data_IF_433941476998
#
_entry.id   IF_433941476998
#
_cell.length_a   1.000
_cell.length_b   1.000
_cell.length_c   1.000
_cell.angle_alpha   90.00
_cell.angle_beta   90.00
_cell.angle_gamma   90.00
#
_symmetry.space_group_name_H-M   'P 1'
#
loop_
_entity.id
_entity.type
_entity.pdbx_description
1 polymer ?
#
# COMPACT_ATOMS: atom_id res chain seq x y z
N UNK A 1 18.95 1.03 -24.34
CA UNK A 1 17.47 1.02 -24.59
C UNK A 1 17.08 1.05 -23.07
N UNK A 2 16.31 2.37 -22.54
CA UNK A 2 15.75 2.29 -21.36
C UNK A 2 14.05 1.54 -21.39
N UNK A 3 14.14 0.30 -21.13
CA UNK A 3 12.65 -0.50 -21.13
C UNK A 3 12.00 0.26 -20.14
N UNK A 4 11.84 1.07 -19.92
CA UNK A 4 10.50 1.94 -19.28
C UNK A 4 9.08 0.53 -19.40
N UNK A 5 9.03 -0.03 -18.05
CA UNK A 5 7.81 -1.11 -18.12
C UNK A 5 7.01 -0.38 -17.00
N UNK A 6 6.45 0.10 -17.21
CA UNK A 6 5.34 0.74 -16.49
C UNK A 6 4.74 -0.36 -16.06
N UNK A 7 4.84 -0.90 -15.30
CA UNK A 7 4.01 -1.82 -14.60
C UNK A 7 3.00 -1.46 -13.30
N UNK A 8 1.49 -1.45 -13.79
CA UNK A 8 0.61 -1.04 -12.83
C UNK A 8 0.77 -2.12 -11.35
N UNK A 9 2.26 -1.94 -10.78
CA UNK A 9 1.89 -2.21 -9.40
C UNK A 9 1.33 -0.57 -8.34
N UNK A 10 -0.07 -0.41 -8.22
CA UNK A 10 -0.06 0.85 -7.57
C UNK A 10 0.22 0.99 -6.26
N UNK A 11 0.66 1.54 -5.77
CA UNK A 11 1.41 3.09 -6.37
C UNK A 11 2.69 3.01 -6.39
N UNK A 12 3.63 2.28 -6.90
CA UNK A 12 5.22 1.59 -6.81
C UNK A 12 5.35 2.03 -8.27
N UNK A 13 6.13 3.67 -8.49
CA UNK A 13 6.84 3.96 -9.81
C UNK A 13 8.09 3.23 -9.24
N UNK A 14 8.27 2.32 -9.62
CA UNK A 14 9.55 1.56 -10.23
C UNK A 14 10.40 1.73 -11.38
N UNK A 15 11.52 2.57 -11.11
CA UNK A 15 12.45 2.79 -12.10
C UNK A 15 13.79 2.36 -11.69
N UNK A 16 13.90 1.26 -12.64
CA UNK A 16 14.83 0.63 -13.12
C UNK A 16 16.21 1.08 -14.24
N UNK A 17 17.47 1.09 -13.49
CA UNK A 17 18.17 1.93 -14.05
C UNK A 17 19.44 1.10 -13.93
N UNK A 18 20.31 0.42 -14.72
CA UNK A 18 21.20 -0.68 -14.95
C UNK A 18 21.67 -1.75 -13.68
N UNK A 19 20.50 -2.38 -13.79
CA UNK A 19 20.06 -3.11 -12.52
C UNK A 19 19.89 -2.98 -10.95
N UNK A 20 20.03 -2.05 -10.61
CA UNK A 20 19.83 -1.18 -9.45
C UNK A 20 17.99 -1.10 -9.86
N UNK A 21 17.31 -1.59 -8.85
CA UNK A 21 15.95 -1.08 -8.72
C UNK A 21 16.02 0.62 -7.77
N UNK A 22 15.23 1.58 -8.40
CA UNK A 22 15.16 3.09 -7.07
C UNK A 22 13.91 2.91 -7.38
N UNK A 23 13.20 2.62 -6.12
CA UNK A 23 11.70 2.80 -5.62
C UNK A 23 11.53 4.25 -5.49
N UNK A 24 10.44 4.81 -6.60
CA UNK A 24 10.25 6.05 -6.09
C UNK A 24 8.50 5.74 -5.62
N UNK A 25 8.00 6.07 -4.53
CA UNK A 25 7.00 6.78 -4.97
C UNK A 25 5.80 5.50 -2.83
N UNK A 26 5.54 6.01 -2.66
CA UNK A 26 4.74 5.66 -1.79
C UNK A 26 3.50 6.37 -1.56
N UNK A 27 2.16 5.74 -1.48
CA UNK A 27 1.04 6.00 -1.38
C UNK A 27 0.30 7.21 0.18
N UNK A 28 -0.16 8.15 -0.39
CA UNK A 28 -0.72 9.12 0.45
C UNK A 28 -2.22 8.89 0.68
N UNK A 29 -2.83 9.08 1.72
CA UNK A 29 -4.03 9.08 2.34
C UNK A 29 -4.52 10.31 1.69
N UNK A 30 -5.17 10.73 0.64
CA UNK A 30 -7.15 11.36 0.80
C UNK A 30 -8.31 10.90 1.11
N UNK A 31 -8.52 10.66 2.18
CA UNK A 31 -10.03 10.19 2.51
C UNK A 31 -10.25 11.37 2.25
N UNK A 32 -11.27 11.17 1.16
CA UNK A 32 -12.23 13.08 1.22
C UNK A 32 -12.87 12.79 2.75
N UNK A 33 -13.14 14.06 3.50
CA UNK A 33 -13.54 14.56 4.66
C UNK A 33 -13.99 15.76 4.41
N UNK A 34 -15.34 15.67 3.85
CA UNK A 34 -16.44 17.15 3.81
C UNK A 34 -16.39 17.26 4.97
N UNK A 35 -16.29 18.86 5.48
CA UNK A 35 -16.63 19.57 6.76
C UNK A 35 -17.84 19.71 7.05
N UNK A 36 -18.98 19.39 6.16
CA UNK A 36 -20.25 20.23 5.93
C UNK A 36 -21.14 19.19 6.24
N UNK A 37 -21.51 17.96 6.54
CA UNK A 37 -22.55 17.48 7.14
C UNK A 37 -22.09 17.38 8.62
N UNK A 38 -22.31 18.14 9.71
CA UNK A 38 -22.65 18.46 10.93
C UNK A 38 -24.46 18.94 10.83
N UNK A 39 -25.60 18.16 10.67
CA UNK A 39 -26.48 18.23 10.25
C UNK A 39 -27.19 17.37 11.32
N UNK A 40 -27.84 17.79 12.53
CA UNK A 40 -28.52 16.22 13.37
C UNK A 40 -29.43 15.68 12.42
N UNK A 41 -29.42 14.07 13.01
CA UNK A 41 -30.16 13.38 12.60
C UNK A 41 -31.15 13.25 13.70
N UNK A 42 -32.41 13.75 13.51
CA UNK A 42 -33.49 13.57 14.11
C UNK A 42 -33.85 12.16 13.50
N UNK A 43 -34.44 11.21 14.65
CA UNK A 43 -34.89 9.74 14.18
C UNK A 43 -36.10 10.11 13.15
N UNK A 44 -36.01 8.94 12.24
CA UNK A 44 -37.41 8.04 12.14
C UNK A 44 -37.26 7.35 10.23
N UNK A 45 -37.00 6.03 10.66
CA UNK A 45 -37.63 4.99 9.83
C UNK A 45 -36.99 4.84 8.37
N UNK A 46 -36.28 3.42 7.78
CA UNK A 46 -36.31 1.99 7.52
C UNK A 46 -36.85 2.35 5.82
N UNK A 47 -35.64 2.50 5.02
CA UNK A 47 -36.03 1.61 3.82
C UNK A 47 -34.01 1.35 3.13
N UNK A 48 -33.90 0.37 2.89
CA UNK A 48 -32.66 -0.39 2.49
C UNK A 48 -33.22 -0.69 1.39
N UNK A 49 -32.47 0.44 0.58
CA UNK A 49 -32.29 -0.07 -1.04
C UNK A 49 -31.33 0.01 -1.75
N UNK A 50 -31.03 -1.10 -2.53
CA UNK A 50 -29.74 -1.41 -3.12
C UNK A 50 -29.65 -0.13 -4.31
N UNK A 51 -28.45 0.73 -4.43
CA UNK A 51 -28.08 0.96 -5.31
C UNK A 51 -26.35 0.61 -5.75
N UNK A 52 -26.03 -0.57 -6.28
CA UNK A 52 -25.03 -0.56 -6.92
C UNK A 52 -25.03 0.47 -8.34
N UNK A 53 -24.42 2.09 -8.03
CA UNK A 53 -23.98 3.09 -8.93
C UNK A 53 -22.39 3.23 -8.75
N UNK A 54 -21.43 2.58 -10.00
CA UNK A 54 -20.77 3.29 -9.96
C UNK A 54 -21.10 5.14 -10.02
N UNK A 55 -20.86 5.80 -9.47
CA UNK A 55 -21.49 7.40 -9.21
C UNK A 55 -19.88 7.92 -9.63
N UNK A 56 -19.40 8.07 -10.66
CA UNK A 56 -18.52 9.27 -10.59
C UNK A 56 -18.62 10.12 -10.16
N UNK A 57 -18.62 10.55 -9.13
CA UNK A 57 -18.68 11.96 -7.56
C UNK A 57 -17.74 13.28 -8.52
N UNK A 58 -18.32 13.56 -9.64
CA UNK A 58 -17.99 15.26 -10.45
C UNK A 58 -18.64 15.68 -8.94
N UNK A 59 -17.89 15.84 -7.56
CA UNK A 59 -18.38 17.17 -6.74
C UNK A 59 -17.85 18.74 -7.51
N UNK A 60 -18.91 18.82 -7.77
CA UNK A 60 -18.57 20.55 -8.10
C UNK A 60 -18.02 21.17 -7.02
N UNK A 61 -17.17 21.89 -7.80
CA UNK A 61 -16.20 22.41 -6.20
C UNK A 61 -16.51 24.08 -6.14
N UNK A 62 -17.67 24.28 -4.96
CA UNK A 62 -18.07 25.68 -5.14
C UNK A 62 -16.90 26.82 -4.99
N UNK A 63 -16.59 27.66 -5.87
CA UNK A 63 -15.82 28.79 -5.93
C UNK A 63 -15.94 29.69 -5.77
N UNK A 64 -17.10 29.23 -4.71
CA UNK A 64 -17.57 31.11 -4.18
C UNK A 64 -16.48 31.11 -2.94
N UNK A 65 -16.07 30.08 -2.04
CA UNK A 65 -15.34 29.95 -0.79
C UNK A 65 -13.84 30.13 -1.09
N UNK A 66 -13.21 31.17 -0.53
CA UNK A 66 -12.09 32.21 -0.36
C UNK A 66 -11.11 31.48 -0.69
N UNK A 67 -11.33 30.29 -1.38
CA UNK A 67 -9.32 29.72 -1.36
C UNK A 67 -8.51 30.10 -1.07
N UNK A 68 -7.59 29.96 -0.26
CA UNK A 68 -6.40 30.14 0.76
C UNK A 68 -5.16 30.25 -0.70
N UNK A 69 -3.89 30.82 -0.54
CA UNK A 69 -3.19 30.44 -0.70
C UNK A 69 -2.15 29.13 -0.76
N UNK A 70 -2.58 28.37 0.64
CA UNK A 70 -2.03 27.41 0.85
C UNK A 70 -3.25 26.37 0.19
N UNK A 71 -4.57 27.02 0.26
CA UNK A 71 -5.64 25.56 -0.20
C UNK A 71 -5.25 25.09 -1.81
N UNK A 72 -5.10 25.90 -2.67
CA UNK A 72 -4.63 26.12 -3.89
C UNK A 72 -3.69 25.36 -4.83
N UNK A 73 -2.47 25.36 -3.37
CA UNK A 73 -1.17 24.67 -3.47
C UNK A 73 -1.30 23.14 -2.85
N UNK A 74 -2.25 23.06 -1.81
CA UNK A 74 -2.26 21.90 -1.75
C UNK A 74 -3.31 21.02 -3.10
N UNK A 75 -4.21 21.40 -3.40
CA UNK A 75 -5.14 20.71 -4.37
C UNK A 75 -3.97 20.57 -5.47
N UNK A 76 -2.97 21.60 -6.15
CA UNK A 76 -2.45 21.34 -7.34
C UNK A 76 -1.19 20.37 -6.59
N UNK A 77 -0.93 19.83 -5.36
CA UNK A 77 0.36 19.30 -5.58
C UNK A 77 -0.88 17.76 -5.17
N UNK A 78 -1.97 17.84 -4.81
CA UNK A 78 -2.35 16.16 -4.76
C UNK A 78 -2.95 15.88 -6.38
N UNK A 79 -3.18 16.75 -7.39
CA UNK A 79 -3.88 16.63 -8.40
C UNK A 79 -1.97 16.22 -9.20
N UNK A 80 -1.38 16.69 -9.32
CA UNK A 80 -0.34 16.43 -9.52
C UNK A 80 0.72 14.89 -9.08
N UNK A 81 0.55 15.09 -7.76
CA UNK A 81 0.33 13.43 -7.05
C UNK A 81 -0.64 12.78 -7.52
N UNK A 82 -1.18 12.80 -7.98
CA UNK A 82 -2.39 11.52 -8.77
C UNK A 82 -2.28 11.11 -9.95
N UNK A 83 -1.63 12.68 -10.91
CA UNK A 83 -1.21 12.08 -12.31
C UNK A 83 -0.09 10.96 -11.96
N UNK A 84 0.54 10.92 -10.88
CA UNK A 84 1.97 10.45 -11.23
C UNK A 84 1.74 9.49 -10.24
N UNK A 85 0.84 8.76 -9.75
CA UNK A 85 0.51 7.66 -8.65
C UNK A 85 -0.55 7.35 -8.85
N UNK A 86 -1.83 7.41 -9.51
CA UNK A 86 -3.33 6.91 -10.22
C UNK A 86 -2.89 6.36 -11.49
N UNK A 87 -2.35 7.40 -12.57
CA UNK A 87 -2.47 7.57 -13.34
C UNK A 87 -1.04 7.06 -14.05
N UNK A 88 -0.25 7.30 -13.45
CA UNK A 88 0.87 6.61 -13.85
C UNK A 88 1.77 7.73 -14.88
N UNK A 89 1.63 8.61 -15.13
CA UNK A 89 1.98 9.47 -15.79
C UNK A 89 3.57 9.55 -15.92
N UNK A 90 4.32 9.58 -16.78
CA UNK A 90 5.60 9.94 -17.04
C UNK A 90 6.44 11.06 -16.57
N UNK A 91 7.52 10.91 -15.82
CA UNK A 91 7.72 12.24 -14.81
C UNK A 91 8.14 13.94 -16.22
N UNK A 92 8.64 13.07 -17.19
CA UNK A 92 8.28 14.10 -18.84
C UNK A 92 7.57 14.67 -19.18
N UNK A 93 6.28 13.65 -19.44
CA UNK A 93 5.21 14.33 -19.46
C UNK A 93 4.46 14.78 -18.40
N UNK A 94 4.57 14.85 -17.27
CA UNK A 94 4.16 16.07 -16.53
C UNK A 94 4.68 17.24 -16.52
N UNK A 95 6.05 17.10 -16.38
CA UNK A 95 6.80 18.66 -16.63
C UNK A 95 6.35 19.12 -18.34
N UNK A 96 6.13 18.58 -19.03
CA UNK A 96 5.51 19.07 -20.51
C UNK A 96 4.06 19.65 -19.95
N UNK A 97 3.14 19.26 -19.73
CA UNK A 97 1.78 19.36 -18.61
C UNK A 97 1.92 21.02 -18.23
N UNK A 98 2.85 20.65 -17.03
CA UNK A 98 3.00 21.59 -16.25
C UNK A 98 3.45 23.21 -17.57
N UNK A 99 4.56 22.89 -17.87
CA UNK A 99 4.74 23.64 -18.83
C UNK A 99 3.58 24.19 -19.55
N UNK A 100 3.25 23.76 -20.48
CA UNK A 100 1.90 24.19 -21.30
C UNK A 100 0.66 24.74 -20.24
N UNK A 101 0.53 24.44 -19.26
CA UNK A 101 -0.24 24.97 -18.45
C UNK A 101 0.19 26.38 -18.01
N UNK A 102 1.49 26.38 -17.93
CA UNK A 102 2.25 27.77 -17.51
C UNK A 102 2.02 28.87 -18.39
N UNK A 103 2.43 28.38 -19.87
CA UNK A 103 2.47 28.95 -21.01
C UNK A 103 0.93 29.44 -21.52
N UNK A 104 0.08 28.59 -21.19
CA UNK A 104 -1.23 29.07 -21.67
C UNK A 104 -1.38 29.87 -20.51
N UNK A 105 -1.55 30.23 -19.53
CA UNK A 105 -1.92 31.08 -18.03
C UNK A 105 -1.21 32.39 -18.67
N UNK A 106 -0.14 31.97 -18.90
CA UNK A 106 0.70 33.38 -19.10
C UNK A 106 -0.19 34.06 -20.31
N UNK A 107 -0.01 33.76 -21.29
CA UNK A 107 -0.95 34.22 -22.34
C UNK A 107 -2.20 34.49 -22.16
N UNK A 108 -2.83 34.09 -21.03
CA UNK A 108 -4.52 34.38 -21.04
C UNK A 108 -4.26 35.31 -20.00
N UNK A 109 -3.45 35.65 -18.89
CA UNK A 109 -2.97 37.05 -17.97
C UNK A 109 -2.85 38.02 -19.15
N UNK A 110 -1.58 38.08 -20.21
CA UNK A 110 -1.32 38.93 -20.78
C UNK A 110 -2.74 39.68 -21.63
N UNK A 111 -3.08 38.84 -22.14
CA UNK A 111 -4.64 39.18 -22.82
C UNK A 111 -5.35 40.02 -22.03
N UNK A 112 -5.65 39.85 -20.87
CA UNK A 112 -6.56 40.23 -19.80
C UNK A 112 -5.87 41.41 -19.13
N UNK A 113 -4.51 41.58 -19.43
CA UNK A 113 -3.67 42.82 -18.81
C UNK A 113 -3.83 43.86 -20.43
N UNK A 114 -3.93 43.36 -21.34
CA UNK A 114 -4.33 44.31 -22.03
C UNK A 114 -5.67 44.78 -22.73
N UNK A 115 -6.66 43.97 -22.26
CA UNK A 115 -8.05 44.25 -22.53
C UNK A 115 -8.13 45.57 -21.25
N UNK A 116 -7.49 45.24 -19.88
CA UNK A 116 -8.06 46.15 -18.60
C UNK A 116 -6.91 47.15 -19.00
N UNK A 117 -5.87 47.00 -19.36
CA UNK A 117 -5.32 48.71 -20.15
C UNK A 117 -6.28 49.34 -21.04
N UNK A 118 -6.67 49.07 -21.77
CA UNK A 118 -7.10 49.68 -23.07
C UNK A 118 -8.56 50.11 -22.17
N UNK A 119 -9.27 49.27 -20.91
CA UNK A 119 -10.65 49.99 -20.54
C UNK A 119 -10.07 50.83 -19.25
N UNK A 120 -8.83 51.01 -18.90
CA UNK A 120 -8.40 51.94 -17.90
C UNK A 120 -7.65 53.29 -18.65
N UNK A 121 -7.41 53.40 -19.88
CA UNK A 121 -6.85 54.84 -20.60
C UNK A 121 -8.11 55.72 -20.85
N UNK A 122 -9.33 55.38 -20.25
CA UNK A 122 -10.20 56.01 -20.22
C UNK A 122 -10.54 56.35 -18.62
N UNK A 123 -9.72 56.83 -17.69
CA UNK A 123 -10.17 57.02 -16.37
C UNK A 123 -8.58 57.93 -16.44
N UNK A 124 -8.89 58.82 -15.70
CA UNK A 124 -7.74 59.93 -14.81
C UNK A 124 -6.73 59.04 -14.28
N UNK A 125 -5.77 59.09 -14.45
CA UNK A 125 -4.03 58.34 -14.19
C UNK A 125 -3.40 58.05 -15.27
N UNK A 126 -1.88 58.46 -13.99
CA UNK A 126 -0.72 58.28 -15.00
C UNK A 126 -0.56 56.70 -15.51
N UNK A 127 -0.39 56.33 -17.21
CA UNK A 127 0.00 55.02 -17.58
C UNK A 127 0.82 54.52 -16.74
N UNK A 128 1.84 54.72 -16.32
CA UNK A 128 2.59 53.89 -15.51
C UNK A 128 2.54 53.63 -14.27
N UNK A 129 1.47 54.34 -13.64
CA UNK A 129 0.50 53.63 -12.35
C UNK A 129 -0.38 52.56 -12.78
N UNK A 130 -1.06 53.17 -13.54
CA UNK A 130 -1.94 51.79 -14.32
C UNK A 130 -0.95 50.53 -14.24
N UNK A 131 -0.19 50.46 -15.21
CA UNK A 131 1.06 49.32 -15.84
C UNK A 131 1.79 48.65 -13.99
N UNK A 132 1.92 49.28 -13.43
CA UNK A 132 2.62 48.98 -11.87
C UNK A 132 1.23 48.25 -11.19
N UNK A 133 0.25 49.05 -11.25
CA UNK A 133 -0.80 47.80 -10.41
C UNK A 133 -0.74 46.60 -11.06
N UNK A 134 -1.23 46.78 -12.32
CA UNK A 134 -1.57 45.75 -13.05
C UNK A 134 -0.27 44.48 -12.83
N UNK A 135 1.00 44.97 -13.03
CA UNK A 135 2.04 44.36 -12.49
C UNK A 135 2.07 43.18 -11.18
N UNK A 136 1.38 44.66 -10.31
CA UNK A 136 1.46 44.10 -9.09
C UNK A 136 0.32 42.71 -8.74
N UNK A 137 -0.95 43.34 -9.36
CA UNK A 137 -1.80 42.14 -9.15
C UNK A 137 -1.71 40.54 -9.88
N UNK A 138 -0.68 40.81 -10.87
CA UNK A 138 -0.67 39.82 -12.03
C UNK A 138 0.67 38.82 -10.84
N UNK A 139 1.41 39.77 -10.53
CA UNK A 139 2.70 38.54 -9.30
C UNK A 139 1.82 38.44 -8.47
N UNK A 140 0.58 38.59 -7.60
CA UNK A 140 -0.09 37.81 -6.68
C UNK A 140 -1.23 36.59 -7.12
N UNK A 141 -1.09 36.72 -8.38
CA UNK A 141 -1.83 35.52 -9.58
C UNK A 141 -0.83 34.21 -8.74
N UNK A 142 -2.08 33.32 -8.51
CA UNK A 142 -1.43 31.83 -7.44
C UNK A 142 -0.92 30.58 -8.72
N UNK A 143 -0.96 30.72 -9.85
CA UNK A 143 -0.88 29.98 -10.52
C UNK A 143 0.57 30.46 -11.38
N UNK A 144 0.81 31.60 -11.60
CA UNK A 144 2.29 32.45 -11.93
C UNK A 144 3.26 32.38 -10.74
N UNK A 145 2.76 32.34 -9.58
CA UNK A 145 3.68 32.19 -8.23
C UNK A 145 4.35 30.67 -8.37
N UNK A 146 3.11 29.26 -8.87
CA UNK A 146 3.10 28.10 -8.48
C UNK A 146 4.23 27.57 -9.24
N UNK A 147 3.89 28.32 -10.90
CA UNK A 147 4.92 27.55 -11.95
C UNK A 147 6.45 28.71 -12.07
N UNK A 148 6.83 29.25 -11.13
CA UNK A 148 7.85 30.08 -11.02
C UNK A 148 9.01 28.78 -10.94
N UNK A 149 10.21 29.70 -11.10
CA UNK A 149 11.09 28.86 -10.79
C UNK A 149 11.92 29.63 -9.37
N UNK A 150 10.68 29.80 -8.25
CA UNK A 150 11.49 30.53 -7.19
C UNK A 150 11.28 29.15 -6.45
N UNK A 151 12.50 29.58 -5.41
CA UNK A 151 12.19 28.58 -4.08
C UNK A 151 11.25 27.89 -2.87
N UNK A 152 10.18 29.23 -3.23
CA UNK A 152 8.95 28.92 -2.14
C UNK A 152 7.79 27.95 -2.75
N UNK A 153 7.85 28.23 -4.24
CA UNK A 153 6.82 27.67 -5.35
C UNK A 153 7.45 26.07 -5.93
N UNK A 154 6.63 24.72 -5.45
CA UNK A 154 7.42 23.95 -5.80
C UNK A 154 7.02 22.55 -6.74
N UNK A 155 6.93 22.80 -7.81
CA UNK A 155 6.23 21.90 -8.78
C UNK A 155 6.91 21.66 -9.96
N UNK A 156 7.71 22.92 -10.48
CA UNK A 156 8.48 22.62 -11.89
C UNK A 156 9.60 21.75 -12.21
N UNK A 157 9.62 21.03 -10.90
CA UNK A 157 10.69 19.64 -11.15
C UNK A 157 10.30 18.73 -10.25
N UNK A 158 10.89 17.16 -10.61
CA UNK A 158 9.93 16.03 -9.82
C UNK A 158 11.44 16.24 -8.30
N UNK A 159 12.15 17.14 -8.34
CA UNK A 159 12.96 16.92 -7.24
C UNK A 159 11.76 18.31 -5.91
N UNK A 160 11.43 19.10 -6.59
CA UNK A 160 10.87 20.08 -5.81
C UNK A 160 9.46 19.58 -5.57
N UNK A 161 8.94 18.71 -6.49
CA UNK A 161 7.41 18.07 -5.97
C UNK A 161 7.96 17.33 -4.91
N UNK A 162 8.52 16.32 -5.02
CA UNK A 162 8.60 15.28 -4.04
C UNK A 162 9.50 16.15 -2.82
N UNK A 163 10.11 17.10 -2.58
CA UNK A 163 10.21 17.85 -1.37
C UNK A 163 8.65 18.24 -0.77
N UNK A 164 8.00 18.67 -1.69
CA UNK A 164 6.44 19.14 -1.41
C UNK A 164 5.76 18.15 -0.50
N UNK A 165 5.29 16.90 -1.60
CA UNK A 165 4.58 16.13 -1.15
C UNK A 165 5.21 15.08 0.22
N UNK A 166 6.71 15.17 0.61
CA UNK A 166 7.18 15.05 1.71
C UNK A 166 7.05 15.84 2.94
N UNK A 167 7.04 16.81 2.71
CA UNK A 167 6.51 17.70 3.46
C UNK A 167 4.91 18.21 4.00
N UNK A 168 4.38 18.07 2.97
CA UNK A 168 2.78 18.51 2.79
C UNK A 168 2.11 17.15 3.28
N UNK A 169 2.07 16.31 2.06
CA UNK A 169 1.71 14.77 2.76
C UNK A 169 2.30 13.70 3.27
N UNK A 170 2.97 13.67 4.20
CA UNK A 170 4.06 12.95 4.79
C UNK A 170 4.45 11.64 4.10
N UNK A 171 4.36 12.30 2.95
CA UNK A 171 5.42 10.99 1.98
C UNK A 171 6.87 10.26 2.95
N UNK A 172 6.30 9.24 3.35
CA UNK A 172 7.75 8.08 4.03
C UNK A 172 8.26 7.66 2.90
N UNK A 173 9.84 8.05 2.61
CA UNK A 173 10.92 7.60 1.34
C UNK A 173 11.65 6.10 2.27
N UNK A 174 11.09 5.56 0.87
CA UNK A 174 12.08 3.99 0.88
C UNK A 174 13.56 4.48 1.08
N UNK A 175 14.10 3.71 2.23
CA UNK A 175 15.88 3.43 2.43
C UNK A 175 16.31 2.28 1.18
N UNK A 176 17.19 2.35 0.58
CA UNK A 176 18.25 1.25 0.12
C UNK A 176 19.23 1.10 1.31
N UNK A 177 18.77 -0.72 1.33
CA UNK A 177 20.06 -1.52 2.03
C UNK A 177 20.69 -2.03 1.22
N UNK A 178 21.80 -1.60 1.66
CA UNK A 178 22.75 -3.32 1.01
C UNK A 178 22.75 -4.44 1.87
N UNK A 179 22.61 -5.33 0.84
CA UNK A 179 23.01 -6.76 1.01
C UNK A 179 24.45 -7.66 1.32
N UNK A 180 25.37 -6.64 0.90
CA UNK A 180 26.65 -7.11 0.07
C UNK A 180 26.73 -7.69 -0.83
N UNK A 181 27.49 -8.72 -0.91
CA UNK A 181 28.24 -9.95 -2.45
C UNK A 181 27.02 -10.79 -2.44
N UNK A 182 26.35 -11.32 -3.66
CA UNK A 182 25.68 -12.79 -3.88
C UNK A 182 26.77 -13.58 -4.13
N UNK A 183 26.35 -15.01 -4.56
CA UNK A 183 27.06 -15.88 -4.61
C UNK A 183 27.46 -15.96 -6.60
N UNK A 184 27.04 -14.54 -6.91
CA UNK A 184 28.13 -14.61 -8.19
C UNK A 184 28.64 -13.24 -8.41
N UNK A 185 29.41 -12.60 -6.75
CA UNK A 185 29.95 -11.44 -6.59
C UNK A 185 29.40 -10.54 -7.40
N UNK A 186 28.34 -10.06 -7.15
CA UNK A 186 27.71 -9.14 -7.51
C UNK A 186 26.98 -8.56 -5.88
N UNK A 187 27.03 -7.03 -6.33
CA UNK A 187 26.58 -6.30 -4.86
C UNK A 187 24.53 -6.66 -5.06
N UNK A 188 24.42 -6.49 -3.98
CA UNK A 188 23.19 -6.73 -3.76
C UNK A 188 22.34 -5.21 -2.74
N UNK A 189 21.35 -5.40 -3.15
CA UNK A 189 20.43 -4.01 -2.13
C UNK A 189 18.88 -4.14 -2.45
N UNK A 190 18.07 -4.08 -1.51
CA UNK A 190 16.70 -3.73 -1.79
C UNK A 190 16.69 -2.49 -0.67
N UNK A 191 14.92 -2.20 -0.55
CA UNK A 191 14.57 -1.01 -0.46
C UNK A 191 13.32 -1.28 0.31
N UNK A 192 13.27 -0.76 2.03
CA UNK A 192 12.50 -0.67 2.87
C UNK A 192 11.89 0.27 3.31
N UNK A 193 10.70 0.49 3.69
CA UNK A 193 10.19 1.53 4.10
C UNK A 193 9.89 1.78 5.93
N UNK A 194 10.38 2.37 6.10
CA UNK A 194 10.59 2.64 7.66
C UNK A 194 8.75 2.65 8.36
N UNK A 195 8.36 1.11 9.10
CA UNK A 195 6.88 1.16 9.46
C UNK A 195 6.89 2.25 10.83
N UNK A 196 7.64 2.47 11.50
CA UNK A 196 7.64 3.73 12.42
C UNK A 196 7.00 4.88 11.98
N UNK A 197 7.50 5.29 10.88
CA UNK A 197 7.84 6.46 10.15
C UNK A 197 6.27 6.54 9.20
N UNK A 198 5.90 5.26 8.83
CA UNK A 198 4.99 4.70 7.76
C UNK A 198 3.49 5.18 8.98
N UNK A 199 3.44 4.62 10.41
CA UNK A 199 2.57 5.09 11.09
C UNK A 199 2.62 6.18 11.47
N UNK A 200 3.57 6.94 12.08
CA UNK A 200 3.73 8.26 12.10
C UNK A 200 2.52 9.09 11.23
N UNK A 201 3.06 9.16 9.82
CA UNK A 201 2.52 9.78 9.06
C UNK A 201 0.94 9.32 8.56
N UNK A 202 0.76 8.02 8.55
CA UNK A 202 -0.63 7.80 8.76
C UNK A 202 -1.35 7.81 9.62
N UNK A 203 -0.82 8.38 10.85
CA UNK A 203 -1.78 8.48 12.06
C UNK A 203 -2.25 10.26 12.20
N UNK A 204 -0.75 10.70 12.02
CA UNK A 204 -1.35 11.70 11.20
C UNK A 204 -2.33 12.87 10.26
N UNK A 205 -3.16 11.96 9.87
CA UNK A 205 -4.30 12.05 8.97
C UNK A 205 -5.66 11.91 9.44
N UNK A 206 -6.29 13.05 9.52
CA UNK A 206 -7.50 13.89 10.40
C UNK A 206 -8.44 12.35 10.31
N UNK A 207 -8.68 11.88 8.54
CA UNK A 207 -9.59 10.43 8.14
C UNK A 207 -8.90 9.37 8.86
N UNK A 208 -8.04 8.91 9.32
CA UNK A 208 -7.84 7.87 9.76
C UNK A 208 -8.06 7.96 11.45
N UNK A 209 -7.59 9.08 11.63
CA UNK A 209 -7.49 9.52 13.43
C UNK A 209 -9.40 9.04 13.45
N UNK A 210 -9.80 9.77 12.66
CA UNK A 210 -10.97 9.93 12.77
C UNK A 210 -11.90 8.23 12.88
N UNK A 211 -11.42 7.36 11.81
CA UNK A 211 -11.91 5.99 11.80
C UNK A 211 -11.46 5.54 12.83
N UNK A 212 -10.52 5.65 13.41
CA UNK A 212 -9.58 4.78 14.53
C UNK A 212 -10.41 5.28 16.05
N UNK A 213 -11.26 6.59 15.96
CA UNK A 213 -11.83 7.02 17.55
C UNK A 213 -12.84 6.52 17.14
N UNK A 214 -13.88 6.47 16.19
CA UNK A 214 -15.01 5.78 15.67
C UNK A 214 -14.97 4.60 14.99
N UNK A 215 -14.60 3.36 15.87
CA UNK A 215 -14.71 2.13 15.71
C UNK A 215 -15.98 1.56 15.01
N UNK A 216 -16.22 0.83 13.67
CA UNK A 216 -17.47 0.28 13.35
C UNK A 216 -17.48 -1.39 13.49
N UNK A 217 -17.34 -1.07 15.14
CA UNK A 217 -17.61 -2.64 15.66
C UNK A 217 -18.86 -2.57 15.95
N UNK A 218 -19.53 -2.80 14.52
CA UNK A 218 -20.60 -3.98 14.50
C UNK A 218 -20.92 -5.40 14.80
N UNK A 219 -20.87 -5.80 16.34
CA UNK A 219 -21.03 -6.99 16.48
C UNK A 219 -23.19 -7.64 16.32
N UNK A 220 -23.45 -8.60 15.58
CA UNK A 220 -24.54 -9.80 15.67
C UNK A 220 -24.25 -11.18 15.85
N UNK A 221 -25.39 -11.55 16.84
CA UNK A 221 -25.05 -12.66 17.40
C UNK A 221 -24.93 -13.72 16.04
N UNK A 222 -23.94 -14.69 16.06
CA UNK A 222 -23.93 -15.73 15.02
C UNK A 222 -23.57 -15.73 13.84
N UNK A 223 -22.94 -14.04 13.55
CA UNK A 223 -23.01 -13.48 12.19
C UNK A 223 -21.32 -12.74 12.54
N UNK A 224 -20.50 -13.44 11.65
CA UNK A 224 -18.82 -12.77 11.59
C UNK A 224 -19.11 -10.89 10.48
N UNK A 225 -18.90 -10.61 11.33
CA UNK A 225 -18.91 -8.78 10.69
C UNK A 225 -17.43 -8.38 10.39
N UNK A 226 -16.41 -8.56 11.03
CA UNK A 226 -15.00 -8.36 11.27
C UNK A 226 -14.13 -9.31 11.53
N UNK A 227 -12.95 -9.03 11.28
CA UNK A 227 -11.56 -10.20 11.37
C UNK A 227 -11.37 -10.28 13.11
N UNK A 228 -12.26 -9.20 13.76
CA UNK A 228 -12.18 -9.51 15.30
C UNK A 228 -12.84 -10.62 15.74
N UNK A 229 -14.12 -10.77 15.17
CA UNK A 229 -14.69 -11.50 15.69
C UNK A 229 -14.31 -13.05 15.59
N UNK A 230 -13.56 -13.57 15.09
CA UNK A 230 -12.78 -14.64 14.89
C UNK A 230 -12.40 -15.49 15.95
N UNK A 231 -12.12 -16.74 15.88
CA UNK A 231 -11.34 -16.93 17.28
C UNK A 231 -9.70 -16.49 17.34
N UNK A 232 -9.59 -16.98 16.10
CA UNK A 232 -8.33 -16.31 15.59
C UNK A 232 -7.21 -15.14 16.30
N UNK A 233 -8.17 -14.00 16.33
CA UNK A 233 -7.96 -12.80 16.75
C UNK A 233 -8.37 -12.89 18.58
N UNK A 234 -9.49 -13.52 18.53
CA UNK A 234 -10.31 -13.69 20.31
C UNK A 234 -9.02 -14.39 21.00
N UNK A 235 -8.21 -15.12 20.55
CA UNK A 235 -7.15 -15.98 21.34
C UNK A 235 -6.13 -15.53 20.97
N UNK A 236 -5.72 -14.58 20.61
CA UNK A 236 -4.12 -14.04 20.68
C UNK A 236 -4.37 -13.27 21.78
N UNK A 237 -2.71 -13.68 22.35
CA UNK A 237 -2.55 -13.06 23.62
C UNK A 237 -2.27 -11.86 23.82
N UNK A 238 -1.60 -11.40 22.59
CA UNK A 238 -1.01 -9.89 22.27
C UNK A 238 -2.14 -8.71 22.54
N UNK A 239 -2.95 -9.45 21.34
CA UNK A 239 -4.45 -8.10 21.10
C UNK A 239 -5.33 -8.36 22.90
N UNK A 240 -5.53 -9.47 23.50
CA UNK A 240 -6.39 -9.56 24.54
C UNK A 240 -5.49 -8.68 25.40
N UNK A 241 -4.36 -8.88 25.79
CA UNK A 241 -3.62 -7.97 26.69
C UNK A 241 -2.84 -6.19 26.03
N UNK A 242 -3.07 -6.34 24.64
CA UNK A 242 -3.07 -4.96 24.51
C UNK A 242 -4.43 -4.37 23.41
N UNK A 243 -5.60 -4.35 23.73
CA UNK A 243 -6.88 -4.26 22.81
C UNK A 243 -6.84 -2.85 22.44
N UNK A 244 -5.78 -1.89 22.87
CA UNK A 244 -5.96 -0.70 21.71
C UNK A 244 -5.16 -1.08 20.97
N UNK A 245 -4.40 -2.34 20.90
CA UNK A 245 -2.98 -2.13 19.78
C UNK A 245 -3.47 -2.54 18.12
N UNK A 246 -2.79 -1.20 17.21
CA UNK A 246 -2.92 -1.39 15.88
C UNK A 246 -2.61 -2.68 15.27
N UNK A 247 -3.82 -2.85 14.44
CA UNK A 247 -3.64 -4.62 13.56
C UNK A 247 -3.08 -4.80 12.18
N UNK A 248 -1.62 -4.38 12.32
CA UNK A 248 -0.81 -4.96 11.26
C UNK A 248 -1.36 -6.24 10.23
N UNK A 249 -1.83 -6.17 9.05
CA UNK A 249 -2.37 -6.72 8.31
C UNK A 249 -0.89 -6.67 7.06
N UNK A 250 0.03 -7.43 6.92
CA UNK A 250 1.26 -7.50 6.05
C UNK A 250 0.62 -8.89 4.67
N UNK A 251 0.64 -8.19 3.45
CA UNK A 251 0.53 -8.53 2.29
C UNK A 251 2.02 -9.37 1.73
N UNK A 252 2.12 -10.46 0.48
CA UNK A 252 3.66 -10.64 0.40
C UNK A 252 2.74 -11.34 -1.22
N UNK A 253 3.57 -10.78 -2.24
CA UNK A 253 3.19 -10.85 -3.61
C UNK A 253 4.45 -10.94 -4.16
N UNK A 254 4.75 -11.89 -5.52
CA UNK A 254 5.54 -12.01 -6.07
C UNK A 254 5.41 -11.55 -8.03
N UNK A 255 6.49 -10.70 -8.31
CA UNK A 255 5.60 -10.45 -9.66
C UNK A 255 6.89 -10.39 -10.10
N UNK A 256 6.89 -10.21 -11.82
CA UNK A 256 7.96 -10.03 -13.00
C UNK A 256 7.79 -8.83 -13.81
N UNK A 257 8.93 -7.92 -14.07
CA UNK A 257 9.30 -6.66 -14.41
C UNK A 257 9.60 -6.95 -16.10
N UNK A 258 10.08 -7.81 -16.25
CA UNK A 258 10.24 -7.78 -17.91
C UNK A 258 9.29 -8.80 -18.32
N UNK A 259 9.29 -8.26 -19.82
CA UNK A 259 8.63 -9.01 -20.80
C UNK A 259 8.53 -10.55 -20.61
N UNK A 260 7.30 -11.34 -20.30
CA UNK A 260 7.32 -12.32 -19.91
C UNK A 260 7.40 -13.84 -21.30
N UNK A 261 7.85 -13.10 -22.15
CA UNK A 261 8.33 -13.66 -23.62
C UNK A 261 9.25 -13.59 -23.93
N UNK A 262 10.28 -12.89 -23.29
CA UNK A 262 11.45 -13.06 -23.94
C UNK A 262 12.49 -14.17 -23.30
N UNK A 263 13.76 -14.33 -23.43
CA UNK A 263 15.19 -14.40 -23.30
C UNK A 263 15.94 -14.80 -21.60
N UNK A 264 15.34 -13.28 -21.28
CA UNK A 264 15.21 -12.39 -19.93
C UNK A 264 14.72 -12.94 -18.89
N UNK A 265 13.63 -13.85 -19.24
CA UNK A 265 12.42 -14.51 -17.94
C UNK A 265 12.84 -15.04 -17.25
N UNK A 266 12.14 -14.71 -15.95
CA UNK A 266 12.38 -14.94 -14.37
C UNK A 266 13.82 -13.72 -14.51
N UNK A 267 14.23 -13.18 -14.76
CA UNK A 267 15.78 -12.62 -14.12
C UNK A 267 15.35 -11.17 -13.22
N UNK A 268 14.25 -10.92 -13.70
CA UNK A 268 13.86 -9.66 -11.99
C UNK A 268 12.14 -9.86 -11.97
N UNK A 269 12.27 -10.93 -11.31
CA UNK A 269 11.38 -10.99 -10.26
C UNK A 269 11.35 -10.70 -8.87
N UNK A 270 10.54 -9.75 -8.34
CA UNK A 270 10.68 -8.93 -7.52
C UNK A 270 9.33 -9.75 -6.52
N UNK A 271 9.95 -9.03 -4.85
CA UNK A 271 9.08 -9.59 -3.53
C UNK A 271 8.50 -8.41 -3.14
N UNK A 272 7.40 -7.91 -2.96
CA UNK A 272 7.00 -7.05 -2.32
C UNK A 272 6.30 -7.50 -0.89
N UNK A 273 6.47 -6.81 -0.01
CA UNK A 273 5.77 -6.86 1.15
C UNK A 273 5.10 -5.17 1.26
N UNK A 274 3.75 -5.54 1.51
CA UNK A 274 2.71 -4.32 1.61
C UNK A 274 1.93 -4.57 3.20
N UNK A 275 1.95 -3.10 3.85
CA UNK A 275 0.93 -3.06 5.06
C UNK A 275 -0.46 -2.63 4.75
N UNK A 276 -1.21 -2.79 5.36
CA UNK A 276 -2.79 -2.40 5.95
C UNK A 276 -2.96 -2.15 7.35
N UNK A 277 -3.80 -1.04 8.02
CA UNK A 277 -4.17 -1.43 8.97
C UNK A 277 -5.36 -2.26 8.96
N UNK A 278 -5.87 -3.19 9.67
CA UNK A 278 -7.19 -3.56 10.13
C UNK A 278 -7.95 -2.93 10.70
N UNK A 279 -7.24 -1.99 11.62
CA UNK A 279 -8.45 -0.77 12.07
C UNK A 279 -9.09 -0.15 11.20
N UNK A 280 -9.14 0.37 10.08
CA UNK A 280 -9.84 0.86 8.88
C UNK A 280 -11.07 0.29 8.88
N UNK A 281 -12.17 1.11 8.08
CA UNK A 281 -13.43 0.70 8.33
C UNK A 281 -13.69 -0.30 6.49
N UNK A 282 -13.90 -1.58 7.34
CA UNK A 282 -13.95 -2.86 5.91
C UNK A 282 -13.64 -2.18 4.63
N UNK A 283 -14.85 -1.19 3.93
CA UNK A 283 -14.85 -1.04 2.17
C UNK A 283 -13.16 -0.26 1.77
N UNK A 284 -12.91 0.36 3.19
CA UNK A 284 -11.34 1.26 2.61
C UNK A 284 -10.14 -0.16 2.95
N UNK A 285 -10.46 -1.12 3.86
CA UNK A 285 -9.53 -1.84 3.93
C UNK A 285 -8.76 -2.72 2.88
N UNK A 286 -9.24 -3.31 1.84
CA UNK A 286 -9.62 -3.58 0.67
C UNK A 286 -9.17 -2.76 -0.68
N UNK A 287 -8.98 -1.32 -0.23
CA UNK A 287 -8.27 -0.57 -1.49
C UNK A 287 -7.00 -0.68 -1.26
N UNK A 288 -6.62 -1.16 -2.81
CA UNK A 288 -5.25 -0.57 -2.76
C UNK A 288 -4.36 0.31 -2.82
N UNK A 289 -5.41 1.41 -2.75
CA UNK A 289 -5.12 2.96 -2.12
C UNK A 289 -4.67 2.95 -0.93
N UNK A 290 -4.94 1.83 -0.19
CA UNK A 290 -4.63 2.38 1.54
C UNK A 290 -3.11 1.19 1.93
N UNK A 291 -2.85 0.35 0.99
CA UNK A 291 -1.90 -0.63 1.22
C UNK A 291 -0.81 0.37 0.99
N UNK A 292 0.17 0.22 1.87
CA UNK A 292 1.56 0.67 2.20
C UNK A 292 2.78 0.30 1.57
N UNK A 293 3.95 0.12 1.08
CA UNK A 293 4.58 -0.66 0.84
C UNK A 293 5.85 -0.65 1.88
N UNK A 294 6.17 -1.83 2.58
CA UNK A 294 6.66 -1.98 3.92
C UNK A 294 8.39 -2.15 2.66
N UNK A 295 8.35 -3.59 2.40
CA UNK A 295 9.89 -3.75 1.74
C UNK A 295 9.50 -3.95 0.06
N UNK A 296 10.43 -3.97 -0.52
CA UNK A 296 11.13 -4.56 -1.53
C UNK A 296 11.85 -5.21 -2.34
N UNK A 297 12.34 -6.39 -2.34
CA UNK A 297 13.61 -7.05 -3.43
C UNK A 297 13.33 -7.98 -4.15
N UNK A 298 14.91 -8.29 -5.04
CA UNK A 298 14.94 -9.21 -5.52
C UNK A 298 14.79 -10.57 -5.13
N UNK A 299 13.56 -11.69 -6.21
CA UNK A 299 13.48 -12.69 -5.39
C UNK A 299 14.53 -13.60 -4.83
N UNK A 300 15.38 -13.74 -5.95
CA UNK A 300 16.92 -14.15 -5.96
C UNK A 300 17.70 -13.72 -4.66
N UNK A 301 17.65 -12.63 -4.40
CA UNK A 301 18.68 -12.11 -3.29
C UNK A 301 17.58 -12.54 -1.86
N UNK A 302 16.37 -12.50 -1.82
CA UNK A 302 15.38 -12.85 -1.01
C UNK A 302 16.02 -14.25 -0.47
N UNK A 303 16.34 -15.25 -1.51
CA UNK A 303 15.85 -16.50 -1.58
C UNK A 303 17.77 -16.68 -1.13
N UNK A 304 18.91 -16.01 -1.64
CA UNK A 304 20.05 -16.07 -1.36
C UNK A 304 20.76 -15.52 0.42
N UNK A 305 20.00 -14.64 0.89
CA UNK A 305 20.09 -13.68 2.02
C UNK A 305 19.07 -13.99 3.10
N UNK A 306 18.01 -14.24 2.44
CA UNK A 306 17.17 -15.05 3.54
C UNK A 306 17.06 -14.04 4.69
N UNK A 307 17.14 -14.19 5.83
CA UNK A 307 16.59 -13.72 7.14
C UNK A 307 17.17 -11.50 7.06
N UNK A 308 18.51 -11.84 6.60
CA UNK A 308 18.84 -10.25 6.16
C UNK A 308 18.19 -9.20 5.24
N UNK A 309 17.25 -9.91 4.80
CA UNK A 309 16.29 -8.73 3.73
C UNK A 309 15.48 -8.32 4.95
N UNK A 310 14.74 -9.71 5.99
CA UNK A 310 13.39 -8.84 6.94
C UNK A 310 13.70 -8.64 7.64
N UNK A 311 15.20 -8.36 8.25
CA UNK A 311 15.61 -7.94 9.73
C UNK A 311 15.02 -6.82 10.27
N UNK A 312 14.97 -5.11 9.12
CA UNK A 312 14.46 -4.21 9.79
C UNK A 312 12.78 -4.12 9.34
N UNK A 313 12.62 -4.93 8.77
CA UNK A 313 10.49 -4.95 9.25
C UNK A 313 10.73 -5.92 10.37
N UNK A 314 10.83 -6.82 10.72
CA UNK A 314 10.78 -7.59 11.85
C UNK A 314 11.31 -7.21 13.13
N UNK A 315 12.38 -6.28 12.94
CA UNK A 315 12.81 -4.87 13.91
C UNK A 315 11.86 -4.31 14.08
N UNK A 316 11.02 -3.48 13.16
CA UNK A 316 10.22 -2.39 13.38
C UNK A 316 8.60 -2.77 14.27
N UNK A 317 8.42 -3.94 13.82
CA UNK A 317 7.32 -4.54 13.87
C UNK A 317 7.35 -5.21 15.41
N UNK A 318 8.79 -5.33 16.21
CA UNK A 318 8.92 -6.05 17.42
C UNK A 318 8.82 -4.27 18.24
N UNK A 319 9.64 -3.29 17.88
CA UNK A 319 9.58 -2.39 18.69
C UNK A 319 8.60 -1.76 18.89
N UNK A 320 6.96 -1.74 17.44
CA UNK A 320 6.06 -1.26 18.01
C UNK A 320 5.03 -2.31 19.06
N UNK A 321 5.39 -3.46 18.66
CA UNK A 321 4.79 -4.51 19.37
C UNK A 321 5.15 -4.04 20.81
N UNK A 322 6.20 -3.44 21.48
CA UNK A 322 6.33 -2.74 22.65
C UNK A 322 5.95 -1.59 23.25
N UNK A 323 5.51 -0.96 21.92
CA UNK A 323 5.39 0.78 21.96
C UNK A 323 6.42 1.71 21.91
N UNK A 324 5.95 2.42 20.97
CA UNK A 324 6.80 3.48 20.40
C UNK A 324 5.76 4.66 20.62
N UNK A 325 6.56 5.90 20.90
CA UNK A 325 6.34 7.58 20.80
C UNK A 325 6.37 7.94 19.20
N UNK A 326 5.50 8.30 18.73
CA UNK A 326 5.19 8.67 17.13
C UNK A 326 5.22 10.02 17.23
N UNK A 327 5.33 11.01 16.78
CA UNK A 327 4.95 12.84 16.15
C UNK A 327 4.03 12.81 17.51
N UNK A 328 4.25 14.24 18.11
CA UNK A 328 2.85 15.04 18.68
C UNK A 328 2.92 14.25 19.72
N UNK A 329 3.83 13.58 20.85
CA UNK A 329 3.89 12.53 21.82
C UNK A 329 2.42 10.89 21.77
N UNK A 330 2.46 11.07 20.58
CA UNK A 330 1.22 10.21 20.73
C UNK A 330 2.03 8.55 20.88
N UNK A 331 1.53 7.91 21.86
CA UNK A 331 2.36 6.79 22.56
C UNK A 331 1.16 5.08 21.74
N UNK A 332 1.85 4.82 21.07
CA UNK A 332 1.18 3.87 19.90
C UNK A 332 1.95 2.22 20.37
N UNK A 333 1.01 1.32 20.06
CA UNK A 333 1.82 0.09 19.77
C UNK A 333 0.68 -0.73 19.07
N UNK A 334 1.41 -1.69 17.81
CA UNK A 334 0.90 -2.18 16.86
C UNK A 334 1.61 -3.18 16.84
N UNK A 335 1.49 -3.92 16.13
CA UNK A 335 1.49 -5.40 16.03
C UNK A 335 1.16 -6.23 14.67
N UNK A 336 1.86 -7.82 14.23
CA UNK A 336 1.26 -8.14 13.00
C UNK A 336 -0.05 -9.32 13.67
N UNK A 337 -0.85 -9.24 13.01
CA UNK A 337 -1.95 -9.87 12.96
C UNK A 337 -1.91 -10.88 12.28
N UNK A 338 -1.11 -10.75 11.10
CA UNK A 338 -1.64 -12.10 9.88
C UNK A 338 -0.60 -11.59 8.79
N UNK A 339 -0.33 -12.48 8.37
CA UNK A 339 0.75 -12.62 6.39
C UNK A 339 -0.61 -13.15 5.72
N UNK A 340 -0.87 -12.60 4.28
CA UNK A 340 -1.52 -12.88 3.36
C UNK A 340 -0.50 -12.80 2.27
N UNK A 341 -1.15 -14.15 1.33
CA UNK A 341 -0.12 -14.47 0.14
C UNK A 341 -0.70 -15.41 -0.89
N UNK A 342 -0.13 -15.53 -1.66
CA UNK A 342 -0.63 -16.75 -2.55
C UNK A 342 -0.01 -18.04 -1.62
N UNK A 343 -0.86 -19.28 -2.21
CA UNK A 343 0.09 -20.47 -2.41
C UNK A 343 1.16 -20.75 -1.62
N UNK A 344 2.38 -20.15 -2.55
CA UNK A 344 3.53 -20.55 -2.47
C UNK A 344 4.29 -19.47 -1.80
N UNK A 345 3.91 -18.38 -1.89
CA UNK A 345 4.00 -17.24 -1.20
C UNK A 345 4.32 -17.67 0.66
N UNK A 346 3.19 -18.13 0.46
CA UNK A 346 2.59 -18.54 2.46
C UNK A 346 3.41 -19.64 2.75
N UNK A 347 3.38 -20.51 2.02
CA UNK A 347 4.43 -21.77 1.84
C UNK A 347 5.57 -21.36 2.54
N UNK A 348 6.55 -20.14 1.65
CA UNK A 348 7.77 -20.00 2.01
C UNK A 348 8.17 -18.97 3.08
N UNK A 349 7.29 -18.08 3.38
CA UNK A 349 6.91 -17.38 4.68
C UNK A 349 7.14 -18.26 5.63
N UNK A 350 5.96 -19.63 5.57
CA UNK A 350 5.63 -20.38 6.86
C UNK A 350 6.84 -21.39 6.98
N UNK A 351 7.79 -21.47 6.81
CA UNK A 351 8.76 -22.34 6.48
C UNK A 351 8.35 -23.65 6.31
N UNK A 352 7.45 -23.74 4.76
CA UNK A 352 6.68 -25.03 4.18
C UNK A 352 7.31 -25.44 2.94
N UNK A 353 6.98 -26.82 3.19
CA UNK A 353 7.47 -27.29 1.34
C UNK A 353 7.14 -26.38 0.66
N UNK A 354 7.81 -26.00 -0.88
CA UNK A 354 7.06 -24.75 -2.04
C UNK A 354 6.77 -25.99 -3.13
N UNK A 355 7.30 -27.51 -3.15
CA UNK A 355 6.51 -28.26 -4.04
C UNK A 355 5.56 -28.78 -3.89
N UNK A 356 4.44 -28.49 -4.64
CA UNK A 356 3.15 -28.77 -4.19
C UNK A 356 2.80 -30.17 -4.90
N UNK A 357 3.71 -30.35 -6.13
CA UNK A 357 3.37 -31.87 -7.01
C UNK A 357 3.42 -33.40 -6.32
N UNK A 358 5.00 -33.38 -5.26
CA UNK A 358 5.56 -34.53 -5.60
C UNK A 358 5.49 -33.99 -3.40
N UNK A 359 5.08 -33.30 -2.82
CA UNK A 359 5.35 -33.35 -1.27
C UNK A 359 4.14 -34.14 -0.41
N UNK A 360 4.72 -34.95 0.19
CA UNK A 360 3.96 -36.10 0.92
C UNK A 360 2.37 -35.61 1.87
N UNK A 361 3.44 -34.24 2.59
CA UNK A 361 2.84 -33.33 3.23
C UNK A 361 2.96 -32.04 2.84
N UNK A 362 1.60 -31.78 1.90
CA UNK A 362 1.19 -30.54 1.10
C UNK A 362 1.14 -29.50 1.26
N UNK A 363 0.16 -29.77 2.59
CA UNK A 363 -0.93 -28.73 3.15
C UNK A 363 0.31 -27.99 4.16
N UNK A 364 -0.33 -26.38 4.29
CA UNK A 364 0.19 -25.51 5.11
C UNK A 364 -0.47 -25.69 6.69
N UNK A 365 -2.02 -26.11 6.55
CA UNK A 365 -3.32 -26.20 7.63
C UNK A 365 -3.47 -27.42 8.10
N UNK A 366 -2.98 -28.33 8.04
CA UNK A 366 -3.82 -29.97 8.37
C UNK A 366 -1.92 -30.95 7.55
N UNK A 367 -1.58 -31.74 8.58
CA UNK A 367 -1.17 -33.12 8.23
C UNK A 367 -1.43 -33.99 7.65
N UNK A 368 -1.90 -33.69 6.62
CA UNK A 368 -2.82 -34.57 5.34
C UNK A 368 -1.63 -35.45 4.72
N UNK A 369 -1.58 -36.75 4.52
CA UNK A 369 -0.86 -37.38 3.77
C UNK A 369 -1.56 -37.24 2.01
N UNK A 370 -0.63 -37.29 1.27
CA UNK A 370 -1.01 -37.01 -0.42
C UNK A 370 -1.27 -38.26 -0.67
N UNK A 371 -0.89 -39.52 -0.52
CA UNK A 371 -1.33 -40.64 -0.82
C UNK A 371 -2.55 -41.14 -0.24
N UNK A 372 -3.25 -40.71 1.21
CA UNK A 372 -4.70 -41.10 1.54
C UNK A 372 -5.39 -40.31 0.67
N UNK A 373 -5.03 -39.00 0.46
CA UNK A 373 -5.84 -37.68 -0.17
C UNK A 373 -6.24 -37.93 -1.45
N UNK A 374 -5.79 -38.63 -1.98
CA UNK A 374 -5.76 -39.27 -3.65
C UNK A 374 -6.56 -40.29 -3.83
N UNK A 375 -6.36 -40.75 -2.68
CA UNK A 375 -7.93 -41.81 -2.28
C UNK A 375 -8.85 -41.76 -2.26
N UNK A 376 -8.88 -40.85 -1.10
CA UNK A 376 -9.76 -39.93 -0.38
C UNK A 376 -9.99 -38.78 -0.14
N UNK A 377 -10.38 -38.00 -1.40
CA UNK A 377 -10.83 -36.53 -1.44
C UNK A 377 -11.12 -35.87 -0.01
N UNK A 378 -12.13 -36.69 0.99
CA UNK A 378 -12.88 -36.60 1.82
C UNK A 378 -12.30 -36.62 3.11
N UNK A 379 -10.77 -37.22 2.98
CA UNK A 379 -10.09 -37.44 4.19
C UNK A 379 -9.47 -36.36 5.28
N UNK A 380 -9.83 -36.31 6.04
CA UNK A 380 -9.72 -35.04 7.55
C UNK A 380 -8.76 -35.66 8.27
N UNK A 381 -7.38 -34.30 7.76
CA UNK A 381 -6.38 -35.18 8.72
C UNK A 381 -6.08 -33.92 10.21
N UNK A 382 -5.33 -34.57 11.04
CA UNK A 382 -5.20 -33.37 12.12
C UNK A 382 -4.67 -31.90 11.67
N UNK A 383 -5.74 -31.15 12.33
CA UNK A 383 -4.87 -29.47 12.42
C UNK A 383 -3.23 -29.48 12.47
N UNK A 384 -2.49 -28.79 11.57
CA UNK A 384 -1.14 -27.94 12.46
C UNK A 384 -1.30 -27.43 13.46
N UNK A 385 -0.70 -27.62 14.91
CA UNK A 385 -0.29 -26.50 16.13
C UNK A 385 0.93 -26.45 16.02
N UNK A 386 1.06 -25.37 17.22
CA UNK A 386 2.13 -24.46 17.60
C UNK A 386 3.30 -26.07 18.11
N UNK A 387 2.85 -26.76 18.74
CA UNK A 387 3.36 -27.66 18.87
C UNK A 387 3.71 -28.81 18.13
N UNK A 388 3.17 -29.08 17.29
CA UNK A 388 3.50 -29.85 16.01
C UNK A 388 4.83 -29.45 15.00
N UNK A 389 4.52 -27.85 14.74
CA UNK A 389 5.55 -27.43 14.19
C UNK A 389 6.74 -27.12 14.61
N UNK A 390 6.42 -27.23 16.13
CA UNK A 390 8.07 -27.13 16.85
C UNK A 390 8.20 -28.30 16.60
N UNK A 391 7.73 -29.59 17.41
CA UNK A 391 8.37 -30.90 17.45
C UNK A 391 9.15 -31.26 15.62
N UNK A 392 8.55 -30.87 14.48
CA UNK A 392 9.06 -31.07 12.95
C UNK A 392 10.31 -30.13 13.02
N UNK A 393 10.74 -29.11 13.72
CA UNK A 393 11.89 -28.60 13.72
C UNK A 393 12.49 -28.94 14.53
N UNK A 394 12.49 -29.41 15.53
CA UNK A 394 13.40 -30.18 16.52
C UNK A 394 13.87 -31.57 15.39
N UNK A 395 13.17 -32.10 15.01
CA UNK A 395 12.93 -33.12 14.23
C UNK A 395 14.33 -33.11 12.97
N UNK A 396 13.72 -31.82 12.43
CA UNK A 396 14.85 -31.45 11.23
C UNK A 396 16.04 -31.17 11.76
N UNK A 397 16.33 -30.78 12.72
CA UNK A 397 17.78 -30.04 13.45
C UNK A 397 18.51 -31.56 14.02
N UNK A 398 17.61 -32.38 14.78
CA UNK A 398 18.29 -33.26 15.41
C UNK A 398 18.82 -34.72 14.42
N UNK A 399 18.10 -34.62 13.45
CA UNK A 399 18.29 -35.78 12.39
C UNK A 399 18.95 -35.26 11.10
N UNK A 400 18.82 -34.28 10.93
CA UNK A 400 19.67 -33.35 9.79
C UNK A 400 18.73 -33.83 8.24
N UNK A 401 17.44 -33.82 8.65
CA UNK A 401 16.36 -33.59 7.55
C UNK A 401 15.94 -32.64 6.75
N UNK A 402 15.92 -32.66 5.81
CA UNK A 402 15.65 -31.74 4.18
C UNK A 402 14.12 -31.36 5.04
N UNK A 403 13.32 -31.76 5.45
CA UNK A 403 11.98 -31.34 5.89
C UNK A 403 11.26 -32.53 6.93
N UNK A 404 10.92 -32.16 7.85
CA UNK A 404 9.59 -32.95 8.08
C UNK A 404 8.09 -32.68 8.29
N UNK A 405 7.61 -33.48 8.20
CA UNK A 405 5.98 -33.74 8.15
C UNK A 405 5.63 -32.03 7.17
N UNK A 406 6.48 -31.87 6.35
CA UNK A 406 6.23 -30.69 5.02
C UNK A 406 6.39 -29.53 5.73
N UNK A 407 7.52 -29.41 6.88
CA UNK A 407 8.30 -28.18 7.05
C UNK A 407 9.47 -28.56 6.57
N UNK A 408 10.21 -27.26 6.31
CA UNK A 408 11.52 -27.13 5.90
C UNK A 408 12.01 -26.41 6.96
N UNK A 409 12.07 -25.12 7.70
CA UNK A 409 12.43 -24.45 8.01
C UNK A 409 11.51 -23.48 9.12
N UNK A 410 12.25 -23.18 9.85
CA UNK A 410 11.28 -22.00 11.38
C UNK A 410 10.98 -20.81 10.34
N UNK A 411 9.94 -20.32 10.49
CA UNK A 411 9.20 -19.09 10.05
C UNK A 411 9.80 -17.72 11.21
N UNK A 412 10.17 -17.26 9.87
CA UNK A 412 10.84 -15.60 10.79
C UNK A 412 10.10 -14.69 11.65
N UNK A 413 8.82 -14.79 11.53
CA UNK A 413 7.71 -14.37 12.25
C UNK A 413 7.14 -14.67 13.46
N UNK A 414 7.72 -15.65 13.51
CA UNK A 414 7.45 -16.52 15.18
C UNK A 414 8.27 -15.97 16.18
N UNK A 415 9.27 -14.91 15.67
CA UNK A 415 10.00 -14.22 16.69
C UNK A 415 9.13 -12.82 17.20
N UNK A 416 7.47 -12.39 16.22
CA UNK A 416 6.80 -12.05 16.88
C UNK A 416 5.93 -12.30 18.08
N UNK A 417 5.55 -11.38 19.23
CA UNK A 417 4.93 -12.18 20.48
C UNK A 417 3.38 -12.01 19.71
N UNK A 418 2.73 -13.41 20.18
CA UNK A 418 1.35 -13.44 19.45
C UNK A 418 1.24 -13.93 17.77
N UNK A 419 2.15 -13.86 17.47
CA UNK A 419 2.29 -14.48 15.90
C UNK A 419 2.49 -15.83 15.86
N UNK A 420 1.80 -16.81 15.01
CA UNK A 420 2.60 -18.14 14.86
C UNK A 420 1.53 -18.15 13.83
N UNK A 421 2.01 -18.97 12.57
CA UNK A 421 1.83 -19.80 11.61
C UNK A 421 0.36 -20.75 11.26
N UNK A 422 0.27 -21.79 12.35
CA UNK A 422 -0.77 -22.20 12.66
C UNK A 422 -1.41 -21.75 13.81
N UNK A 423 -1.22 -20.60 14.06
CA UNK A 423 -2.45 -19.65 15.38
C UNK A 423 -3.02 -18.61 14.13
N UNK A 424 -3.97 -19.29 13.43
CA UNK A 424 -3.63 -19.34 11.91
C UNK A 424 -2.99 -17.65 11.54
N UNK A 425 -2.15 -17.18 11.44
CA UNK A 425 -0.89 -16.68 11.28
C UNK A 425 -0.79 -16.31 9.67
N UNK A 426 -1.21 -17.06 8.51
CA UNK A 426 -1.01 -17.45 7.14
C UNK A 426 -2.25 -18.02 6.52
N UNK A 427 -3.82 -17.06 6.77
CA UNK A 427 -4.93 -17.02 6.30
C UNK A 427 -5.00 -17.38 4.62
N UNK A 428 -5.81 -18.17 4.08
CA UNK A 428 -6.47 -18.58 3.21
C UNK A 428 -6.32 -17.39 1.47
N UNK A 429 -6.17 -17.57 0.80
CA UNK A 429 -6.51 -16.20 -0.39
C UNK A 429 -7.65 -17.02 -0.90
N UNK A 430 -8.88 -16.75 -1.00
CA UNK A 430 -10.08 -16.51 -1.81
C UNK A 430 -9.49 -16.33 -3.13
N UNK A 431 -8.96 -15.22 -3.26
CA UNK A 431 -8.36 -15.26 -5.09
C UNK A 431 -8.15 -16.46 -5.59
N UNK A 432 -6.65 -16.43 -5.20
CA UNK A 432 -6.31 -17.77 -5.90
C UNK A 432 -6.48 -19.12 -5.50
N UNK A 433 -6.96 -19.23 -4.17
CA UNK A 433 -7.55 -20.64 -3.74
C UNK A 433 -8.99 -20.76 -4.47
N UNK A 434 -10.12 -19.94 -4.73
CA UNK A 434 -11.17 -20.16 -4.97
C UNK A 434 -11.57 -20.14 -6.53
N UNK A 435 -11.17 -18.25 -6.44
CA UNK A 435 -11.36 -18.13 -8.13
C UNK A 435 -10.73 -18.42 -9.12
N UNK A 436 -9.44 -18.18 -9.00
CA UNK A 436 -8.80 -18.47 -9.71
C UNK A 436 -8.53 -20.46 -10.32
N UNK A 437 -8.91 -20.70 -8.90
CA UNK A 437 -9.32 -22.79 -9.31
C UNK A 437 -10.42 -23.27 -9.48
N UNK A 438 -10.96 -23.17 -7.91
CA UNK A 438 -11.88 -24.41 -7.95
C UNK A 438 -13.21 -23.71 -8.59
N UNK A 439 -13.71 -22.66 -8.76
CA UNK A 439 -14.64 -22.00 -8.98
C UNK A 439 -14.39 -21.63 -10.84
N UNK A 440 -13.36 -21.13 -11.26
CA UNK A 440 -13.11 -21.10 -13.09
C UNK A 440 -13.51 -22.28 -13.57
N UNK A 441 -13.16 -23.69 -12.87
CA UNK A 441 -12.93 -25.36 -13.30
C UNK A 441 -14.87 -25.38 -13.05
N UNK A 442 -15.18 -25.50 -11.85
CA UNK A 442 -16.66 -25.58 -11.84
C UNK A 442 -17.63 -25.35 -12.34
N UNK A 443 -17.48 -23.73 -13.16
CA UNK A 443 -18.07 -22.69 -13.71
C UNK A 443 -18.32 -23.23 -14.86
N UNK A 444 -17.17 -23.41 -15.50
CA UNK A 444 -16.91 -24.09 -17.13
C UNK A 444 -18.08 -25.85 -17.41
N UNK A 445 -17.61 -26.22 -16.11
CA UNK A 445 -18.50 -27.61 -15.75
C UNK A 445 -20.05 -27.49 -15.94
N UNK A 446 -20.63 -26.75 -15.06
CA UNK A 446 -21.44 -26.03 -14.95
C UNK A 446 -22.35 -25.42 -16.44
N UNK A 447 -21.70 -24.55 -17.10
CA UNK A 447 -22.10 -23.91 -18.44
C UNK A 447 -22.19 -25.00 -19.16
N UNK A 448 -21.13 -25.92 -19.44
CA UNK A 448 -21.27 -26.96 -20.58
C UNK A 448 -22.29 -27.84 -20.51
N UNK A 449 -22.85 -28.11 -19.35
CA UNK A 449 -24.50 -28.96 -18.69
C UNK A 449 -25.25 -28.35 -19.02
N UNK A 450 -25.54 -26.85 -18.80
CA UNK A 450 -26.64 -25.88 -19.11
C UNK A 450 -26.49 -25.49 -20.71
N UNK A 451 -25.36 -25.25 -21.48
CA UNK A 451 -25.60 -24.62 -22.65
C UNK A 451 -25.16 -25.59 -24.12
#
# INVERSE_FOLDING_TARGET
MDVLVLLKLNPLLLHICHGNIVVYKIMIFSFKHNPINEISVDDDNNSILDNNGFDEDNEEFDVNALTTTEDFKHVLGLALLKFETVHLIPISTINDIISNISYLHSLSLSNLKLHLKDKMNGLDGSNTDIESILQSEINKDFLTNFFSNSEEYRFTSNFKRQAFYKETFGLVEPISIELGLNGSNKKCQYHYVPLKQTLDSLLSNNSVKHQLEHPQNLCFDNIFTDIIDGESFKRNPYFSENPSALKLVMYQDAFEIVNPLGSAKKTFKLVGFYLTLADFYPQFRSKIENMQLALICKESDLEYFGNKVLDPLIRDIKDLSTGVYLSNNIFVKANLLCLVGDNLGSHWIGGFVTNFGNAKYFCRFCCVNRDLWVNNHYVYAPLRNRQSYTQSIHNIENNDLLHDMGIKSECLFHNLLGFHVCNPGLPPCIGHDLFEGVVKYDLTLFLKEII
#
